data_IF_486619552347
#
_entry.id   IF_486619552347
#
_cell.length_a   1.000
_cell.length_b   1.000
_cell.length_c   1.000
_cell.angle_alpha   90.00
_cell.angle_beta   90.00
_cell.angle_gamma   90.00
#
_symmetry.space_group_name_H-M   'P 1'
#
loop_
_entity.id
_entity.type
_entity.pdbx_description
1 polymer ?
#
# COMPACT_ATOMS: atom_id res chain seq x y z
N UNK A 1 -8.30 -16.07 -2.33
CA UNK A 1 -8.10 -15.03 -1.45
C UNK A 1 -9.26 -15.19 -0.33
N UNK A 2 -9.11 -15.77 0.37
CA UNK A 2 -9.21 -15.96 1.74
C UNK A 2 -8.74 -15.78 3.26
N UNK A 3 -9.50 -15.02 3.47
CA UNK A 3 -8.57 -14.43 4.98
C UNK A 3 -8.92 -12.76 5.73
N UNK A 4 -8.49 -12.80 6.80
CA UNK A 4 -9.05 -10.78 7.32
C UNK A 4 -8.11 -9.88 6.80
N UNK A 5 -6.94 -10.13 6.06
CA UNK A 5 -6.18 -9.13 5.79
C UNK A 5 -6.31 -9.41 4.24
N UNK A 6 -6.11 -8.35 3.27
CA UNK A 6 -5.38 -8.64 2.07
C UNK A 6 -4.06 -9.20 1.67
N UNK A 7 -4.26 -10.20 0.77
CA UNK A 7 -2.73 -10.49 0.00
C UNK A 7 -1.65 -9.79 -1.02
N UNK A 8 -1.38 -9.31 -0.68
CA UNK A 8 -0.45 -8.84 -1.50
C UNK A 8 0.95 -9.22 -2.26
N UNK A 9 0.16 -10.45 -2.98
CA UNK A 9 1.06 -11.28 -3.93
C UNK A 9 1.20 -10.91 -5.60
N UNK A 10 2.51 -11.20 -5.64
CA UNK A 10 2.85 -10.50 -7.40
C UNK A 10 2.60 -8.88 -7.68
N UNK A 11 1.86 -8.86 -8.72
CA UNK A 11 1.55 -7.14 -9.07
C UNK A 11 0.17 -6.88 -8.72
N UNK A 12 0.09 -5.78 -7.73
CA UNK A 12 -0.91 -5.09 -7.04
C UNK A 12 -1.21 -3.76 -7.54
N UNK A 13 -0.54 -3.07 -7.81
CA UNK A 13 -0.48 -1.67 -8.28
C UNK A 13 -1.73 -1.28 -8.87
N UNK A 14 -2.11 -1.72 -9.93
CA UNK A 14 -3.52 -1.58 -10.74
C UNK A 14 -4.46 -1.89 -9.62
N UNK A 15 -4.62 -2.74 -8.91
CA UNK A 15 -6.15 -3.14 -7.68
C UNK A 15 -5.90 -2.26 -6.64
N UNK A 16 -4.14 -1.91 -6.01
CA UNK A 16 -4.49 -1.04 -4.89
C UNK A 16 -5.10 0.56 -5.81
N UNK A 17 -4.34 1.20 -6.42
CA UNK A 17 -4.92 2.37 -7.23
C UNK A 17 -6.61 2.61 -7.74
N UNK A 18 -7.24 1.37 -7.95
CA UNK A 18 -8.74 1.05 -7.92
C UNK A 18 -9.61 1.02 -6.58
N UNK A 19 -8.66 0.73 -5.59
CA UNK A 19 -9.78 0.40 -4.03
C UNK A 19 -9.61 2.12 -3.83
N UNK A 20 -8.45 2.67 -4.07
CA UNK A 20 -8.53 4.23 -3.31
C UNK A 20 -9.43 5.18 -4.59
N UNK A 21 -9.54 4.91 -5.49
CA UNK A 21 -9.48 5.56 -6.67
C UNK A 21 -10.95 6.79 -6.12
N UNK A 22 -10.79 7.92 -6.40
CA UNK A 22 -11.91 8.89 -6.05
C UNK A 22 -12.41 9.08 -4.86
N UNK A 23 -11.23 8.45 -3.91
CA UNK A 23 -11.48 9.07 -2.27
C UNK A 23 -10.53 9.78 -2.15
N UNK A 24 -10.71 10.99 -1.79
CA UNK A 24 -9.76 12.35 -1.17
C UNK A 24 -9.44 12.07 -0.06
N UNK A 25 -9.52 11.15 1.02
CA UNK A 25 -8.91 11.13 1.81
C UNK A 25 -8.01 9.84 1.45
N UNK A 26 -7.58 9.40 0.53
CA UNK A 26 -6.26 8.74 0.07
C UNK A 26 -5.52 9.34 -0.71
N UNK A 27 -3.71 9.77 -0.29
CA UNK A 27 -3.21 9.91 -1.29
C UNK A 27 -1.90 9.42 -1.70
N UNK A 28 -1.79 9.44 -3.41
CA UNK A 28 -1.24 8.32 -4.28
C UNK A 28 -0.08 9.25 -4.41
N UNK A 29 1.39 9.09 -4.43
CA UNK A 29 2.28 9.91 -4.60
C UNK A 29 3.25 9.30 -5.43
N UNK A 30 4.11 9.44 -7.04
CA UNK A 30 4.44 8.68 -7.58
C UNK A 30 6.34 9.21 -6.79
N UNK A 31 7.26 8.91 -6.67
CA UNK A 31 8.68 9.46 -6.40
C UNK A 31 9.41 8.76 -7.70
N UNK A 32 9.39 8.27 -8.78
CA UNK A 32 9.81 7.60 -9.78
C UNK A 32 10.45 6.31 -9.13
N UNK A 33 10.68 5.81 -8.63
CA UNK A 33 11.29 4.29 -7.63
C UNK A 33 10.57 3.95 -7.06
N UNK A 34 9.44 4.37 -6.79
CA UNK A 34 8.16 3.66 -5.89
C UNK A 34 7.06 5.14 -5.70
N UNK A 35 5.60 4.29 -5.64
CA UNK A 35 4.48 4.39 -5.77
C UNK A 35 4.22 4.41 -4.39
N UNK A 36 4.15 5.94 -3.76
CA UNK A 36 3.51 5.51 -2.03
C UNK A 36 1.87 5.70 -2.32
N UNK A 37 1.38 4.85 -1.03
CA UNK A 37 0.04 4.96 -0.80
C UNK A 37 -0.12 5.17 0.58
N UNK A 38 -0.45 6.95 0.86
CA UNK A 38 -1.33 7.55 1.94
C UNK A 38 -2.21 7.33 2.25
N UNK A 39 -2.36 8.36 3.45
CA UNK A 39 -4.16 8.98 3.83
C UNK A 39 -3.88 10.00 4.54
N UNK A 40 -4.98 10.55 4.28
CA UNK A 40 -5.13 12.13 5.28
C UNK A 40 -6.73 11.89 5.80
N UNK A 41 -6.69 11.82 7.10
CA UNK A 41 -8.06 11.33 8.06
C UNK A 41 -8.83 13.25 8.52
N UNK A 42 -10.00 13.07 7.43
CA UNK A 42 -10.75 14.33 7.47
C UNK A 42 -11.92 13.86 8.10
N UNK A 43 -11.69 14.03 9.42
CA UNK A 43 -13.54 14.30 9.66
C UNK A 43 -13.46 12.59 10.97
N UNK A 44 -14.33 11.82 10.61
CA UNK A 44 -14.11 10.29 11.60
C UNK A 44 -13.59 9.42 10.83
N UNK A 45 -12.70 9.05 12.12
CA UNK A 45 -12.07 7.40 10.91
C UNK A 45 -12.72 6.61 10.76
N UNK A 46 -14.00 6.11 11.08
CA UNK A 46 -14.84 5.17 10.54
C UNK A 46 -15.16 5.43 8.84
N UNK A 47 -15.46 6.77 8.87
CA UNK A 47 -16.11 7.22 7.69
C UNK A 47 -14.63 7.15 6.65
N UNK A 48 -13.51 7.19 6.85
CA UNK A 48 -12.38 6.85 6.28
C UNK A 48 -12.40 5.27 5.84
N UNK A 49 -11.88 4.21 7.29
CA UNK A 49 -11.98 3.37 7.01
C UNK A 49 -12.70 2.23 7.32
N UNK A 50 -13.62 2.67 6.77
CA UNK A 50 -15.11 0.69 7.08
C UNK A 50 -14.81 -0.51 7.18
N UNK A 51 -15.02 -0.92 8.68
CA UNK A 51 -15.09 -2.12 8.77
C UNK A 51 -15.35 -3.34 7.42
N UNK A 52 -14.07 -3.93 7.02
CA UNK A 52 -14.15 -4.88 6.29
C UNK A 52 -14.99 -6.16 6.41
N UNK A 53 -15.22 -6.50 7.57
CA UNK A 53 -16.11 -7.73 8.53
C UNK A 53 -17.77 -6.88 8.13
N UNK A 54 -18.15 -5.70 8.25
CA UNK A 54 -19.41 -5.25 8.07
C UNK A 54 -19.82 -5.10 6.98
N UNK A 55 -19.51 -5.38 5.91
CA UNK A 55 -20.14 -5.27 4.38
C UNK A 55 -21.23 -6.31 4.34
N UNK A 56 -22.12 -5.60 3.30
CA UNK A 56 -23.41 -6.07 3.07
C UNK A 56 -23.59 -6.36 1.51
N UNK A 57 -24.58 -7.52 0.92
CA UNK A 57 -24.85 -7.69 -0.20
C UNK A 57 -23.97 -9.18 -0.43
N UNK A 58 -24.01 -9.39 -1.89
CA UNK A 58 -24.32 -10.55 -2.58
C UNK A 58 -22.45 -11.21 -2.36
N UNK A 59 -22.26 -12.63 -2.30
CA UNK A 59 -21.03 -13.15 -2.18
C UNK A 59 -20.33 -12.18 -2.78
N UNK A 60 -20.22 -12.21 -4.01
CA UNK A 60 -18.83 -11.60 -4.67
C UNK A 60 -19.05 -10.55 -4.79
N UNK A 61 -19.95 -9.23 -4.77
CA UNK A 61 -19.92 -7.87 -4.79
C UNK A 61 -19.16 -8.07 -3.16
N UNK A 62 -19.83 -8.40 -2.16
CA UNK A 62 -18.78 -8.06 -0.65
C UNK A 62 -18.04 -8.37 -0.67
N UNK A 63 -17.48 -9.42 -1.59
CA UNK A 63 -15.92 -10.21 -1.62
C UNK A 63 -14.97 -9.29 -1.63
N UNK A 64 -15.38 -8.36 -2.78
CA UNK A 64 -14.32 -7.25 -3.55
C UNK A 64 -14.23 -6.16 -2.66
N UNK A 65 -15.83 -5.74 -2.13
CA UNK A 65 -15.68 -4.82 -1.34
C UNK A 65 -14.90 -4.55 0.08
N UNK A 66 -14.87 -5.93 0.51
CA UNK A 66 -14.50 -6.35 2.12
C UNK A 66 -12.70 -6.26 1.60
N UNK A 67 -12.38 -6.78 0.56
CA UNK A 67 -11.13 -6.69 0.25
C UNK A 67 -10.33 -5.06 0.05
N UNK A 68 -11.52 -4.69 -0.71
CA UNK A 68 -11.00 -3.22 -1.05
C UNK A 68 -10.91 -2.17 -0.21
N UNK A 69 -11.81 -2.26 0.97
CA UNK A 69 -11.75 -1.93 2.64
C UNK A 69 -10.64 -1.70 3.18
N UNK A 70 -10.12 -3.64 3.55
CA UNK A 70 -8.97 -3.64 3.95
C UNK A 70 -7.78 -3.25 3.59
N UNK A 71 -7.73 -3.14 1.93
CA UNK A 71 -6.55 -2.80 1.19
C UNK A 71 -6.37 -1.23 1.33
N UNK A 72 -7.44 -0.31 1.66
CA UNK A 72 -7.51 0.88 2.23
C UNK A 72 -6.57 0.67 3.58
N UNK A 73 -7.12 0.45 4.74
CA UNK A 73 -5.76 -0.05 5.94
C UNK A 73 -4.50 -0.20 5.57
N UNK A 74 -4.34 -0.58 4.32
CA UNK A 74 -3.16 -0.69 4.18
C UNK A 74 -2.38 0.19 3.46
N UNK A 75 -3.32 1.19 3.26
CA UNK A 75 -2.61 2.42 2.69
C UNK A 75 -2.07 3.69 3.80
N UNK A 76 -0.90 2.94 4.77
CA UNK A 76 -0.48 3.62 5.58
C UNK A 76 1.09 3.96 5.27
N UNK A 77 1.30 4.05 4.39
CA UNK A 77 2.60 4.38 4.17
C UNK A 77 2.96 2.61 3.26
N UNK A 78 2.18 2.40 2.42
CA UNK A 78 2.36 1.56 1.26
C UNK A 78 3.22 2.04 0.12
N UNK A 79 4.39 0.96 -0.11
CA UNK A 79 5.52 1.36 -0.83
C UNK A 79 5.18 0.14 -2.11
N UNK A 80 4.63 0.55 -3.46
CA UNK A 80 4.91 -0.40 -4.85
C UNK A 80 5.86 0.21 -5.55
N UNK A 81 6.49 -0.47 -5.97
CA UNK A 81 7.88 -0.40 -7.60
C UNK A 81 6.52 0.02 -8.43
N UNK A 82 6.62 0.92 -8.76
CA UNK A 82 5.63 1.41 -10.49
C UNK A 82 6.06 0.23 -11.94
N UNK A 83 7.24 -0.05 -11.75
CA UNK A 83 7.51 -1.22 -12.66
C UNK A 83 7.11 -2.53 -12.79
N UNK A 84 7.36 -2.81 -11.90
CA UNK A 84 6.99 -4.66 -11.55
C UNK A 84 5.59 -4.73 -10.94
N UNK A 85 4.81 -3.54 -10.18
CA UNK A 85 3.65 -3.82 -9.64
C UNK A 85 3.85 -4.08 -8.29
N UNK A 86 5.02 -4.94 -7.45
CA UNK A 86 4.91 -5.65 -6.27
C UNK A 86 5.10 -4.41 -5.25
N UNK A 87 5.02 -5.22 -3.83
CA UNK A 87 4.92 -4.82 -2.70
C UNK A 87 6.54 -4.43 -2.42
N UNK A 88 7.14 -3.26 -2.31
CA UNK A 88 8.93 -2.95 -1.80
C UNK A 88 8.37 -2.74 -0.51
N UNK A 89 7.66 -2.13 0.20
CA UNK A 89 7.21 -1.89 1.81
C UNK A 89 5.70 -2.16 2.67
N UNK A 90 5.44 -2.96 3.17
CA UNK A 90 4.34 -2.76 4.04
C UNK A 90 4.51 -2.76 5.17
N UNK A 91 4.17 -1.57 5.80
CA UNK A 91 3.96 -1.37 7.16
C UNK A 91 2.74 -2.11 8.12
N UNK A 92 2.91 -1.63 9.25
CA UNK A 92 1.39 -1.86 9.79
C UNK A 92 0.01 -1.23 9.42
N UNK A 93 -0.93 -2.10 9.09
CA UNK A 93 -2.11 -1.73 8.79
C UNK A 93 -2.93 -0.84 10.15
N UNK A 94 -3.52 0.44 9.14
CA UNK A 94 -3.96 1.44 10.06
C UNK A 94 -5.44 0.67 11.32
N UNK A 95 -4.29 1.04 12.63
CA UNK A 95 -5.11 0.47 14.02
C UNK A 95 -5.34 1.91 14.95
N UNK A 96 -5.98 1.44 15.51
CA UNK A 96 -7.20 2.17 16.42
C UNK A 96 -6.24 2.65 17.66
N UNK A 97 -6.45 3.31 18.55
CA UNK A 97 -6.79 4.10 19.76
C UNK A 97 -8.27 2.77 20.74
N UNK A 98 -8.09 2.48 22.11
CA UNK A 98 -9.09 2.00 22.37
C UNK A 98 -10.31 2.92 22.35
N UNK A 99 -11.80 2.56 21.97
CA UNK A 99 -12.71 3.25 21.65
C UNK A 99 -12.77 4.58 21.23
N UNK A 100 -12.03 4.05 20.01
CA UNK A 100 -11.79 5.34 18.76
C UNK A 100 -13.27 4.76 17.87
N UNK A 101 -13.04 4.14 17.23
CA UNK A 101 -14.16 3.18 16.83
C UNK A 101 -15.09 1.80 17.16
N UNK A 102 -15.46 1.49 16.81
CA UNK A 102 -16.96 0.48 17.15
C UNK A 102 -16.40 -0.84 17.04
N UNK A 103 -15.34 -1.32 16.27
CA UNK A 103 -14.43 -2.37 16.47
C UNK A 103 -13.52 -2.41 17.52
N UNK A 104 -12.63 -1.39 18.21
CA UNK A 104 -11.99 -1.17 19.14
C UNK A 104 -12.46 -0.75 20.39
N UNK A 105 -13.90 -1.14 20.97
CA UNK A 105 -14.36 -1.24 21.67
C UNK A 105 -13.76 -1.85 23.27
N UNK A 106 -13.88 -1.18 24.02
CA UNK A 106 -13.14 -2.03 25.34
C UNK A 106 -13.63 -3.55 25.47
N UNK A 107 -14.96 -3.65 25.28
CA UNK A 107 -16.06 -5.14 24.95
C UNK A 107 -15.44 -5.91 23.89
N UNK A 108 -15.40 -5.14 22.54
CA UNK A 108 -14.80 -6.12 21.86
C UNK A 108 -13.51 -6.33 22.08
N UNK A 109 -12.55 -5.79 22.09
CA UNK A 109 -11.32 -5.99 22.33
C UNK A 109 -10.61 -7.11 23.63
N UNK A 110 -11.37 -6.62 24.74
CA UNK A 110 -11.34 -7.90 25.83
C UNK A 110 -11.87 -9.36 25.07
N UNK A 111 -13.25 -9.41 24.68
CA UNK A 111 -13.81 -10.32 23.69
C UNK A 111 -12.70 -11.22 22.77
N UNK A 112 -11.59 -10.45 22.16
CA UNK A 112 -10.76 -10.65 21.39
C UNK A 112 -9.45 -11.43 21.84
N UNK A 113 -9.22 -10.40 22.89
CA UNK A 113 -8.19 -11.14 23.75
C UNK A 113 -8.30 -12.46 24.51
N UNK A 114 -9.71 -13.03 24.87
CA UNK A 114 -10.19 -14.22 25.30
C UNK A 114 -10.37 -14.98 24.34
N UNK A 115 -10.63 -14.83 23.52
CA UNK A 115 -10.78 -15.43 22.64
C UNK A 115 -8.81 -15.99 21.34
N UNK A 116 -8.02 -15.30 21.65
CA UNK A 116 -6.75 -14.93 21.27
C UNK A 116 -5.80 -16.12 21.57
N UNK A 117 -5.39 -17.07 20.80
CA UNK A 117 -3.90 -17.99 21.46
C UNK A 117 -2.87 -17.23 21.97
N UNK A 118 -2.62 -15.99 21.65
CA UNK A 118 -1.41 -15.02 21.51
C UNK A 118 -1.68 -13.77 21.73
N UNK A 119 -1.28 -12.87 22.93
CA UNK A 119 -1.02 -11.75 23.30
C UNK A 119 0.26 -10.98 22.60
N UNK A 120 0.65 -10.25 22.15
CA UNK A 120 2.21 -9.08 22.70
C UNK A 120 1.40 -7.60 22.78
N UNK A 121 2.21 -7.40 24.25
CA UNK A 121 1.96 -5.69 24.39
C UNK A 121 3.64 -5.61 24.30
N UNK A 122 3.71 -4.36 23.85
CA UNK A 122 5.11 -3.54 23.37
C UNK A 122 4.98 -2.01 23.78
N UNK A 123 6.04 -1.31 24.51
CA UNK A 123 5.84 0.01 24.61
C UNK A 123 6.00 0.49 22.93
N UNK A 124 4.86 1.88 23.37
CA UNK A 124 4.49 2.50 22.35
C UNK A 124 5.90 3.73 22.48
N UNK A 125 6.48 3.41 21.40
CA UNK A 125 7.54 4.66 21.27
C UNK A 125 7.34 5.90 20.80
N UNK A 126 7.52 7.10 21.24
CA UNK A 126 7.35 8.52 20.04
C UNK A 126 8.34 8.69 19.53
N UNK A 127 7.47 8.93 18.08
CA UNK A 127 8.87 8.77 17.04
C UNK A 127 7.88 8.39 15.71
N UNK A 128 8.87 9.01 14.66
CA UNK A 128 8.94 8.50 13.09
C UNK A 128 8.71 7.10 13.06
N UNK A 129 8.08 6.58 12.26
CA UNK A 129 7.82 4.74 11.70
C UNK A 129 8.63 5.09 10.23
N UNK A 130 9.52 4.58 10.19
CA UNK A 130 10.76 3.62 9.28
C UNK A 130 11.16 2.73 8.65
N UNK A 131 10.97 2.38 7.65
CA UNK A 131 11.46 1.32 6.95
C UNK A 131 12.08 0.88 5.79
N UNK A 132 13.31 0.02 5.63
CA UNK A 132 14.08 -0.14 5.14
C UNK A 132 13.49 -0.63 3.77
N UNK A 133 13.82 -0.30 2.21
CA UNK A 133 13.44 -0.41 1.16
C UNK A 133 14.72 -1.35 1.03
N UNK A 134 14.46 -2.02 -0.19
CA UNK A 134 15.65 -2.60 -1.49
C UNK A 134 14.83 -1.81 -2.64
N UNK A 135 15.92 -0.64 -3.56
CA UNK A 135 15.34 -0.60 -4.64
C UNK A 135 16.22 -1.03 -6.06
N UNK A 136 15.36 -1.43 -6.58
CA UNK A 136 16.17 -2.41 -7.91
C UNK A 136 16.68 -0.71 -8.72
N UNK A 137 17.75 -0.30 -8.65
CA UNK A 137 18.54 0.78 -9.84
C UNK A 137 18.85 0.12 -10.71
N UNK A 138 17.72 -0.13 -12.10
CA UNK A 138 18.81 0.14 -13.63
C UNK A 138 20.04 0.51 -13.58
N UNK A 139 20.99 0.15 -13.81
CA UNK A 139 21.90 0.39 -14.06
C UNK A 139 21.79 1.75 -15.41
N UNK A 140 22.36 2.81 -15.52
CA UNK A 140 22.60 3.70 -16.43
C UNK A 140 22.50 2.77 -17.47
N UNK A 141 21.88 3.21 -18.58
CA UNK A 141 22.10 2.35 -20.05
C UNK A 141 23.55 3.14 -20.78
N UNK A 142 24.18 2.24 -20.91
CA UNK A 142 25.72 3.09 -21.53
C UNK A 142 25.02 4.25 -22.58
N UNK A 143 26.16 5.16 -22.82
CA UNK A 143 25.64 6.12 -23.99
C UNK A 143 25.76 5.19 -24.97
N UNK A 144 24.79 6.01 -26.13
CA UNK A 144 24.76 5.30 -27.21
C UNK A 144 25.90 6.11 -28.25
N UNK A 145 27.11 5.30 -28.40
CA UNK A 145 27.72 5.59 -29.47
C UNK A 145 27.70 5.52 -30.40
N UNK A 146 27.26 7.44 -30.96
CA UNK A 146 27.05 7.29 -32.06
C UNK A 146 28.26 7.30 -33.09
N UNK A 147 28.15 6.37 -33.85
CA UNK A 147 29.05 5.99 -35.00
C UNK A 147 29.08 7.17 -35.88
N UNK A 148 30.08 8.32 -35.65
CA UNK A 148 30.39 9.42 -36.56
C UNK A 148 31.22 8.43 -38.05
N UNK A 149 30.80 7.78 -39.06
CA UNK A 149 30.90 8.03 -40.09
C UNK A 149 31.52 9.36 -40.89
N UNK A 150 33.06 9.40 -40.74
CA UNK A 150 33.01 10.60 -41.50
C UNK A 150 33.66 9.56 -42.99
N UNK A 151 33.26 10.15 -43.89
CA UNK A 151 33.28 9.79 -45.11
C UNK A 151 34.86 10.40 -45.85
N UNK A 152 35.30 9.28 -46.03
CA UNK A 152 36.81 9.22 -46.52
C UNK A 152 36.59 10.14 -47.87
N UNK A 153 36.20 11.24 -48.10
CA UNK A 153 36.38 11.82 -50.20
C UNK A 153 37.67 11.56 -50.90
N UNK A 154 37.67 10.82 -51.69
CA UNK A 154 38.49 10.37 -52.58
C UNK A 154 38.85 11.63 -53.44
N UNK A 155 39.55 12.37 -53.43
CA UNK A 155 40.30 13.35 -54.74
C UNK A 155 40.80 13.19 -55.31
N UNK A 156 40.60 12.82 -56.51
CA UNK A 156 41.79 12.62 -58.21
C UNK A 156 42.55 13.47 -58.18
N UNK A 157 43.43 14.16 -58.37
CA UNK A 157 44.69 14.63 -59.54
C UNK A 157 45.91 14.53 -59.07
#
# INVERSE_FOLDING_TARGET
MDGSFPIFCGRVLEAVRSAVQGDRSFVVKDRGDFIAFDYRISGRPCDVFADPLKVQGTHAKAKKERWERAVRRECRGLLICPTTGHVLARRFHKFWNLDEVSEASVEVVEAKLGACKTVSISEKLDGSLVSPVLLQRSSPAPPSSSSASKGLDSAEA
#
